data_IF_520210792676
#
_entry.id   IF_520210792676
#
_cell.length_a   1.000
_cell.length_b   1.000
_cell.length_c   1.000
_cell.angle_alpha   90.00
_cell.angle_beta   90.00
_cell.angle_gamma   90.00
#
_symmetry.space_group_name_H-M   'P 1'
#
loop_
_entity.id
_entity.type
_entity.pdbx_description
1 polymer ?
#
# COMPACT_ATOMS: atom_id res chain seq x y z
N UNK A 1 -19.35 10.95 9.32
CA UNK A 1 -18.43 10.77 8.00
C UNK A 1 -19.02 9.18 7.33
N UNK A 2 -18.75 8.22 8.41
CA UNK A 2 -19.03 6.65 7.97
C UNK A 2 -20.50 6.52 7.14
N UNK A 3 -21.43 6.74 7.60
CA UNK A 3 -22.52 7.01 7.07
C UNK A 3 -22.75 7.38 5.31
N UNK A 4 -22.24 8.35 5.14
CA UNK A 4 -21.72 8.99 3.69
C UNK A 4 -21.03 7.72 2.80
N UNK A 5 -19.92 7.14 3.04
CA UNK A 5 -18.78 6.43 2.65
C UNK A 5 -19.59 5.64 2.82
N UNK A 6 -20.36 5.06 3.42
CA UNK A 6 -21.17 3.42 3.41
C UNK A 6 -21.98 3.55 2.14
N UNK A 7 -22.83 4.50 1.94
CA UNK A 7 -23.69 4.63 0.97
C UNK A 7 -22.28 4.68 -0.52
N UNK A 8 -21.60 5.28 -0.51
CA UNK A 8 -20.26 5.27 -1.61
C UNK A 8 -19.73 3.77 -2.11
N UNK A 9 -19.88 3.27 -0.75
CA UNK A 9 -19.02 1.80 -0.90
C UNK A 9 -20.19 1.17 -1.55
N UNK A 10 -21.63 1.42 -1.26
CA UNK A 10 -22.51 0.69 -1.60
C UNK A 10 -22.85 0.69 -3.62
N UNK A 11 -22.37 2.08 -3.44
CA UNK A 11 -23.39 2.55 -5.05
C UNK A 11 -21.99 2.24 -6.11
N UNK A 12 -20.91 2.14 -5.82
CA UNK A 12 -19.32 1.80 -6.34
C UNK A 12 -18.51 0.92 -6.73
N UNK A 13 -18.72 0.08 -4.96
CA UNK A 13 -17.37 -0.36 -4.77
C UNK A 13 -17.35 -2.04 -5.43
N UNK A 14 -16.45 -3.07 -6.10
CA UNK A 14 -16.22 -3.94 -5.93
C UNK A 14 -17.11 -4.66 -4.97
N UNK A 15 -17.09 -6.04 -5.29
CA UNK A 15 -17.54 -7.26 -4.18
C UNK A 15 -16.63 -7.16 -2.53
N UNK A 16 -15.10 -7.20 -3.28
CA UNK A 16 -14.16 -7.29 -2.79
C UNK A 16 -13.97 -6.30 -1.35
N UNK A 17 -14.47 -5.03 -1.98
CA UNK A 17 -14.40 -3.73 -1.56
C UNK A 17 -15.18 -3.47 -0.56
N UNK A 18 -16.84 -4.00 -0.71
CA UNK A 18 -18.13 -4.22 -0.12
C UNK A 18 -17.95 -4.64 1.00
N UNK A 19 -17.47 -6.11 1.09
CA UNK A 19 -17.03 -6.78 2.25
C UNK A 19 -16.10 -6.35 3.15
N UNK A 20 -15.49 -5.67 2.99
CA UNK A 20 -14.24 -5.60 3.11
C UNK A 20 -14.28 -4.04 4.12
N UNK A 21 -15.70 -3.32 3.91
CA UNK A 21 -16.21 -2.36 4.80
C UNK A 21 -17.03 -2.64 5.96
N UNK A 22 -18.10 -3.79 5.32
CA UNK A 22 -18.72 -4.43 6.29
C UNK A 22 -17.32 -4.91 7.67
N UNK A 23 -16.87 -5.70 7.12
CA UNK A 23 -15.71 -6.38 8.55
C UNK A 23 -15.44 -5.53 8.99
N UNK A 24 -14.68 -4.07 8.29
CA UNK A 24 -14.21 -3.27 9.51
C UNK A 24 -15.00 -2.35 10.23
N UNK A 25 -16.38 -2.29 9.17
CA UNK A 25 -16.97 -0.62 10.18
C UNK A 25 -18.26 -1.29 10.48
N UNK A 26 -18.49 -2.61 10.19
CA UNK A 26 -20.72 -3.30 10.04
C UNK A 26 -20.06 -4.35 11.22
N UNK A 27 -19.26 -4.69 11.72
CA UNK A 27 -19.18 -6.30 12.54
C UNK A 27 -19.55 -7.37 11.70
N UNK A 28 -18.65 -7.57 10.43
CA UNK A 28 -18.87 -8.80 9.54
C UNK A 28 -18.12 -9.62 9.55
N UNK A 29 -18.30 -11.10 9.57
CA UNK A 29 -17.29 -11.73 9.48
C UNK A 29 -16.48 -11.73 8.59
N UNK A 30 -15.01 -12.43 8.94
CA UNK A 30 -13.91 -12.10 7.94
C UNK A 30 -14.05 -13.59 6.76
N UNK A 31 -15.04 -14.29 6.88
CA UNK A 31 -14.97 -15.60 5.69
C UNK A 31 -15.69 -15.09 4.37
N UNK A 32 -16.74 -13.58 4.04
CA UNK A 32 -17.05 -13.05 2.87
C UNK A 32 -15.97 -12.52 2.13
N UNK A 33 -14.87 -11.87 3.70
CA UNK A 33 -13.86 -10.89 2.57
C UNK A 33 -12.77 -11.86 2.00
N UNK A 34 -12.65 -13.04 2.44
CA UNK A 34 -11.39 -14.01 1.73
C UNK A 34 -12.51 -15.04 0.05
N UNK A 35 -14.02 -15.00 0.66
CA UNK A 35 -14.36 -15.64 -0.36
C UNK A 35 -14.73 -14.53 -1.70
N UNK A 36 -14.63 -13.00 -1.48
CA UNK A 36 -14.36 -12.82 -2.24
C UNK A 36 -13.45 -12.34 -2.72
N UNK A 37 -11.79 -12.19 -2.27
CA UNK A 37 -10.76 -12.42 -2.54
C UNK A 37 -10.50 -13.75 -3.61
N UNK A 38 -10.64 -14.82 -2.78
CA UNK A 38 -10.67 -16.25 -3.88
C UNK A 38 -10.59 -15.72 -5.48
N UNK A 39 -12.10 -14.95 -5.64
CA UNK A 39 -12.39 -14.99 -7.13
C UNK A 39 -11.38 -14.00 -7.73
N UNK A 40 -9.94 -13.66 -7.25
CA UNK A 40 -8.77 -12.97 -7.54
C UNK A 40 -7.51 -13.64 -8.56
N UNK A 41 -7.71 -15.29 -7.38
CA UNK A 41 -6.90 -16.29 -7.55
C UNK A 41 -6.55 -17.21 -9.12
N UNK A 42 -5.56 -16.86 -8.86
CA UNK A 42 -4.78 -18.02 -10.46
C UNK A 42 -4.28 -19.37 -10.42
N UNK A 43 -4.01 -19.73 -11.34
CA UNK A 43 -3.85 -21.13 -11.15
C UNK A 43 -2.31 -21.35 -10.82
N UNK A 44 -1.59 -20.26 -10.65
CA UNK A 44 -0.14 -20.26 -10.76
C UNK A 44 0.59 -19.61 -9.11
N UNK A 45 -0.78 -19.82 -7.97
CA UNK A 45 -1.83 -19.75 -6.48
C UNK A 45 -0.83 -18.07 -6.54
N UNK A 46 -0.76 -17.31 -7.56
CA UNK A 46 -1.01 -15.55 -7.47
C UNK A 46 -2.21 -15.23 -7.95
N UNK A 47 -2.39 -13.87 -8.14
CA UNK A 47 -4.05 -12.64 -8.19
C UNK A 47 -3.43 -12.35 -9.37
N UNK A 48 -4.65 -11.92 -9.94
CA UNK A 48 -5.07 -11.64 -11.05
C UNK A 48 -6.28 -10.37 -11.50
N UNK A 49 -7.10 -10.56 -11.91
CA UNK A 49 -8.05 -10.15 -12.52
C UNK A 49 -8.39 -8.51 -12.37
N UNK A 50 -7.18 -7.71 -12.26
CA UNK A 50 -7.52 -6.21 -11.85
C UNK A 50 -7.54 -6.10 -10.04
N UNK A 51 -7.05 -7.17 -9.78
CA UNK A 51 -6.91 -6.65 -8.04
C UNK A 51 -6.39 -5.45 -7.24
N UNK A 52 -5.55 -5.30 -8.37
CA UNK A 52 -4.29 -3.76 -8.13
C UNK A 52 -5.02 -3.21 -9.64
N UNK A 53 -5.80 -2.35 -9.28
CA UNK A 53 -7.13 -1.19 -10.12
C UNK A 53 -5.90 -1.07 -11.30
N UNK A 54 -4.66 -0.69 -11.04
CA UNK A 54 -3.69 0.02 -12.42
C UNK A 54 -3.14 -1.23 -13.61
N UNK A 55 -3.67 -2.79 -12.75
CA UNK A 55 -2.65 -3.90 -13.77
C UNK A 55 -4.11 -4.69 -14.41
N UNK A 56 -4.28 -4.98 -15.74
CA UNK A 56 -5.25 -5.29 -16.13
C UNK A 56 -5.20 -7.08 -16.45
N UNK A 57 -6.34 -7.61 -16.76
CA UNK A 57 -6.52 -9.12 -17.41
C UNK A 57 -6.18 -10.03 -16.27
N UNK A 58 -5.72 -11.79 -16.76
CA UNK A 58 -5.89 -12.43 -15.69
C UNK A 58 -4.77 -13.24 -15.17
N UNK A 59 -3.74 -12.51 -15.96
CA UNK A 59 -2.14 -12.82 -15.31
C UNK A 59 -1.92 -12.42 -13.99
N UNK A 60 -1.13 -13.07 -13.13
CA UNK A 60 -0.59 -12.73 -11.92
C UNK A 60 0.16 -11.77 -11.73
N UNK A 61 0.41 -11.04 -11.01
CA UNK A 61 1.54 -9.48 -10.85
C UNK A 61 1.89 -9.97 -9.73
N UNK A 62 2.58 -9.19 -9.40
CA UNK A 62 3.67 -9.43 -7.79
C UNK A 62 2.52 -7.95 -6.96
N UNK A 63 2.40 -6.73 -8.00
CA UNK A 63 1.27 -5.98 -6.98
C UNK A 63 -0.13 -6.68 -6.81
N UNK A 64 -0.42 -7.34 -8.09
CA UNK A 64 -2.09 -8.11 -7.33
C UNK A 64 -1.77 -8.87 -6.02
N UNK A 65 -0.74 -9.70 -6.03
CA UNK A 65 -0.36 -10.65 -4.67
C UNK A 65 -0.26 -9.91 -3.71
N UNK A 66 0.73 -8.83 -3.80
CA UNK A 66 1.01 -7.46 -3.01
C UNK A 66 -0.63 -7.03 -1.81
N UNK A 67 -1.49 -6.76 -2.87
CA UNK A 67 -2.51 -6.27 -2.81
C UNK A 67 -3.47 -7.53 -1.83
N UNK A 68 -3.60 -8.81 -2.25
CA UNK A 68 -4.25 -9.73 -1.54
C UNK A 68 -3.29 -10.33 0.01
N UNK A 69 -2.17 -10.14 -0.27
CA UNK A 69 -1.84 -10.40 1.51
C UNK A 69 -2.08 -9.13 2.48
N UNK A 70 -1.76 -7.77 2.14
CA UNK A 70 -2.50 -6.67 2.32
C UNK A 70 -3.92 -6.83 2.62
N UNK A 71 -4.92 -7.60 2.28
CA UNK A 71 -6.68 -7.98 2.82
C UNK A 71 -6.16 -8.95 3.54
N UNK A 72 -5.50 -9.59 3.78
CA UNK A 72 -5.35 -11.19 4.54
C UNK A 72 -4.74 -11.09 5.86
N UNK A 73 -3.94 -10.03 6.03
CA UNK A 73 -3.49 -9.20 6.96
C UNK A 73 -4.96 -8.55 7.83
N UNK A 74 -4.85 -8.12 7.13
CA UNK A 74 -6.12 -6.88 7.23
C UNK A 74 -7.52 -7.26 7.95
N UNK A 75 -7.48 -8.80 7.81
CA UNK A 75 -8.87 -9.27 8.11
C UNK A 75 -8.24 -10.81 9.17
N UNK A 76 -6.97 -9.96 9.48
CA UNK A 76 -6.59 -11.35 10.71
C UNK A 76 -6.68 -13.01 9.92
N UNK A 77 -6.16 -13.04 8.44
CA UNK A 77 -5.67 -14.15 8.23
C UNK A 77 -4.40 -14.42 7.03
N UNK A 78 -3.75 -13.85 7.34
CA UNK A 78 -2.12 -13.84 6.87
C UNK A 78 -1.65 -15.13 7.47
N UNK A 79 -1.62 -16.17 7.14
CA UNK A 79 -0.81 -17.26 7.54
C UNK A 79 -1.43 -18.76 7.08
N UNK A 80 -0.71 -19.74 7.03
CA UNK A 80 -0.79 -20.84 6.78
C UNK A 80 -0.63 -21.58 5.34
N UNK A 81 -1.05 -22.58 5.11
CA UNK A 81 -0.88 -23.35 3.39
C UNK A 81 -1.54 -21.95 2.63
N UNK A 82 -2.43 -21.45 2.69
CA UNK A 82 -2.67 -20.31 1.88
C UNK A 82 -1.39 -19.28 0.80
N UNK A 83 -1.10 -18.64 2.09
CA UNK A 83 0.65 -17.64 2.37
C UNK A 83 2.07 -18.70 2.03
N UNK A 84 1.97 -19.52 1.94
CA UNK A 84 3.43 -20.44 1.70
C UNK A 84 2.87 -20.56 0.17
N UNK A 85 1.70 -20.94 0.01
CA UNK A 85 1.49 -20.82 -1.49
C UNK A 85 2.07 -20.17 -2.44
N UNK A 86 1.46 -18.48 -1.60
CA UNK A 86 1.56 -16.94 -1.98
C UNK A 86 3.11 -16.79 -2.15
N UNK A 87 3.86 -17.05 -0.98
CA UNK A 87 5.63 -17.30 -1.10
C UNK A 87 5.73 -17.93 -2.06
N UNK A 88 5.39 -18.98 -2.35
CA UNK A 88 6.53 -19.75 -3.55
C UNK A 88 5.98 -18.96 -5.20
N UNK A 89 5.25 -18.75 -5.13
CA UNK A 89 4.43 -17.63 -5.99
C UNK A 89 5.20 -16.68 -6.59
N UNK A 90 5.71 -16.23 -5.18
CA UNK A 90 6.55 -14.51 -5.22
C UNK A 90 8.00 -14.79 -5.76
N UNK A 91 8.40 -16.50 -5.16
CA UNK A 91 9.73 -16.45 -5.13
C UNK A 91 10.02 -16.89 -6.74
N UNK A 92 9.14 -16.95 -7.53
CA UNK A 92 9.46 -17.81 -8.77
C UNK A 92 9.00 -16.45 -9.71
N UNK A 93 8.72 -15.38 -9.49
CA UNK A 93 8.34 -14.16 -9.92
C UNK A 93 9.20 -13.36 -10.12
N UNK A 94 10.12 -13.51 -8.92
CA UNK A 94 11.62 -12.34 -8.36
C UNK A 94 12.94 -12.40 -9.35
N UNK A 95 13.53 -11.80 -9.45
CA UNK A 95 14.50 -11.09 -9.96
C UNK A 95 15.68 -12.08 -9.44
N UNK A 96 16.58 -12.24 -9.92
CA UNK A 96 17.77 -13.04 -9.41
C UNK A 96 18.62 -12.58 -8.34
N UNK A 97 18.43 -11.06 -8.25
CA UNK A 97 18.73 -11.03 -6.21
C UNK A 97 17.73 -11.26 -5.72
N UNK A 98 16.54 -12.08 -5.85
CA UNK A 98 15.60 -12.55 -4.96
C UNK A 98 14.87 -11.42 -4.45
N UNK A 99 14.32 -10.68 -5.02
CA UNK A 99 13.33 -9.65 -4.84
C UNK A 99 12.05 -9.00 -6.00
N UNK A 100 11.01 -8.70 -5.59
CA UNK A 100 10.04 -8.54 -6.72
C UNK A 100 10.56 -7.06 -7.11
N UNK A 101 10.01 -7.55 -8.82
CA UNK A 101 9.88 -6.52 -9.95
C UNK A 101 8.52 -5.56 -9.78
N UNK A 102 8.64 -4.60 -9.79
CA UNK A 102 7.32 -3.73 -10.03
C UNK A 102 6.01 -4.13 -11.03
N UNK A 103 6.42 -4.47 -12.29
CA UNK A 103 5.66 -5.24 -13.37
C UNK A 103 6.49 -6.58 -13.65
N UNK A 104 5.97 -7.98 -13.34
CA UNK A 104 6.58 -9.48 -14.55
C UNK A 104 6.42 -8.87 -15.40
N UNK A 105 7.32 -9.20 -16.98
CA UNK A 105 7.04 -9.35 -18.43
C UNK A 105 5.62 -9.85 -19.21
N UNK A 106 4.57 -11.02 -17.94
CA UNK A 106 3.92 -11.52 -18.07
C UNK A 106 2.54 -10.49 -18.46
N UNK A 107 2.99 -9.55 -17.51
CA UNK A 107 1.43 -8.24 -18.26
C UNK A 107 1.48 -8.09 -19.20
N UNK A 108 2.54 -8.47 -20.61
CA UNK A 108 2.69 -7.66 -21.82
C UNK A 108 0.84 -8.48 -22.56
N UNK A 109 0.27 -7.85 -23.57
CA UNK A 109 -0.79 -8.37 -24.06
C UNK A 109 -2.00 -8.16 -23.61
N UNK A 110 -1.69 -7.40 -22.12
CA UNK A 110 -3.03 -7.11 -21.10
C UNK A 110 -2.68 -5.36 -21.19
N UNK A 111 -3.53 -4.77 -20.60
CA UNK A 111 -3.88 -3.57 -20.90
C UNK A 111 -3.10 -2.88 -19.17
N UNK A 112 -2.68 -1.75 -19.17
CA UNK A 112 -1.94 -1.54 -17.83
C UNK A 112 -1.64 -0.05 -17.50
N UNK A 113 -1.61 0.72 -16.48
CA UNK A 113 -1.20 1.94 -16.32
C UNK A 113 0.06 2.10 -17.53
N UNK A 114 -0.41 3.58 -18.02
CA UNK A 114 1.22 3.86 -18.86
C UNK A 114 1.82 4.41 -17.71
N UNK A 115 2.37 4.85 -16.92
CA UNK A 115 3.24 5.01 -15.76
C UNK A 115 3.95 3.94 -15.58
N UNK A 116 3.43 2.81 -15.71
CA UNK A 116 4.16 1.65 -15.24
C UNK A 116 5.49 0.63 -16.50
N UNK A 117 6.65 0.77 -16.69
CA UNK A 117 6.98 -0.11 -17.88
C UNK A 117 7.01 -1.27 -18.25
N UNK A 118 6.98 -2.06 -19.11
CA UNK A 118 6.76 -3.96 -18.90
C UNK A 118 7.99 -3.87 -19.95
N UNK A 119 9.38 -4.16 -19.41
CA UNK A 119 10.48 -4.32 -19.61
C UNK A 119 11.21 -5.86 -19.22
N UNK A 120 11.87 -6.45 -20.44
CA UNK A 120 11.94 -7.96 -20.25
C UNK A 120 12.77 -8.83 -19.34
N UNK A 121 13.67 -7.66 -18.65
CA UNK A 121 14.04 -8.11 -17.59
C UNK A 121 14.29 -6.88 -16.46
N UNK A 122 13.13 -6.91 -15.69
CA UNK A 122 12.89 -6.04 -14.73
C UNK A 122 13.84 -5.75 -13.49
N UNK A 123 14.56 -4.78 -13.25
CA UNK A 123 15.19 -4.85 -12.15
C UNK A 123 14.15 -5.24 -10.66
N UNK A 124 15.08 -5.38 -9.45
CA UNK A 124 14.62 -5.75 -8.30
C UNK A 124 13.86 -4.30 -7.98
N UNK A 125 12.72 -4.33 -7.21
CA UNK A 125 11.87 -2.53 -6.66
C UNK A 125 11.84 -2.78 -5.57
N UNK A 126 12.13 -1.67 -4.68
CA UNK A 126 11.69 -1.77 -3.35
C UNK A 126 10.16 -1.43 -3.07
N UNK A 127 9.22 -0.63 -3.93
CA UNK A 127 8.24 -0.68 -4.04
C UNK A 127 7.56 -2.08 -4.31
N UNK A 128 7.72 -2.78 -4.66
CA UNK A 128 6.67 -4.13 -4.48
C UNK A 128 7.29 -4.79 -3.07
N UNK A 129 9.06 -4.72 -3.01
CA UNK A 129 9.45 -5.81 -2.05
C UNK A 129 9.11 -5.33 -0.94
N UNK A 130 9.23 -4.02 -0.11
CA UNK A 130 9.23 -3.65 0.66
C UNK A 130 8.10 -4.18 1.57
N UNK A 131 6.68 -3.62 0.95
CA UNK A 131 5.24 -3.75 1.82
C UNK A 131 4.94 -5.04 1.81
N UNK A 132 5.75 -6.32 1.10
CA UNK A 132 5.31 -7.39 1.09
C UNK A 132 6.17 -8.36 2.22
N UNK A 133 7.16 -7.93 2.47
CA UNK A 133 8.59 -8.26 3.14
C UNK A 133 8.10 -8.04 4.91
N UNK A 134 7.71 -6.44 4.95
CA UNK A 134 7.51 -6.34 6.04
C UNK A 134 5.79 -6.70 6.73
N UNK A 135 5.05 -7.15 5.74
CA UNK A 135 3.68 -7.93 6.39
C UNK A 135 3.92 -8.79 6.26
N UNK A 136 4.64 -9.72 5.81
CA UNK A 136 5.21 -11.14 5.97
C UNK A 136 5.57 -11.30 7.39
N UNK A 137 6.88 -10.40 7.88
CA UNK A 137 7.26 -10.96 8.93
C UNK A 137 6.84 -10.18 10.41
N UNK A 138 5.78 -9.17 9.63
CA UNK A 138 4.78 -9.31 10.99
C UNK A 138 3.67 -9.80 11.59
N UNK A 139 3.69 -10.87 10.43
CA UNK A 139 2.72 -12.18 10.61
C UNK A 139 3.11 -13.28 10.78
N UNK A 140 5.00 -13.15 11.08
CA UNK A 140 5.68 -14.44 11.50
C UNK A 140 5.63 -15.58 10.25
N UNK A 141 5.26 -15.31 9.33
CA UNK A 141 5.83 -16.17 7.82
C UNK A 141 7.37 -16.46 7.90
N UNK A 142 7.29 -17.74 7.88
CA UNK A 142 8.30 -18.29 7.24
C UNK A 142 8.64 -19.06 5.65
N UNK A 143 9.50 -18.48 5.00
CA UNK A 143 9.45 -19.29 3.54
C UNK A 143 11.54 -18.41 3.13
N UNK A 144 11.81 -19.89 2.56
CA UNK A 144 12.91 -19.71 2.13
C UNK A 144 13.20 -18.39 1.14
N UNK A 145 12.66 -17.74 0.57
CA UNK A 145 12.50 -16.80 -0.21
C UNK A 145 12.73 -15.20 0.61
N UNK A 146 11.92 -15.47 1.80
CA UNK A 146 11.82 -14.16 2.23
C UNK A 146 13.10 -13.38 3.12
N UNK A 147 14.31 -14.70 3.41
CA UNK A 147 15.27 -14.30 3.79
C UNK A 147 15.98 -13.26 2.46
N UNK A 148 16.15 -13.79 1.30
CA UNK A 148 16.71 -12.72 0.02
C UNK A 148 16.18 -11.53 0.22
N UNK A 149 14.57 -11.55 -0.21
CA UNK A 149 13.90 -10.58 -0.24
C UNK A 149 14.04 -9.49 0.90
N UNK A 150 14.28 -9.80 2.14
CA UNK A 150 14.32 -8.91 3.25
C UNK A 150 16.27 -8.57 3.30
N UNK A 151 17.07 -9.25 2.67
CA UNK A 151 18.78 -8.65 2.73
C UNK A 151 18.26 -7.88 1.53
N UNK A 152 17.53 -7.95 0.05
CA UNK A 152 17.42 -6.85 -0.55
C UNK A 152 17.11 -5.65 0.12
N UNK A 153 15.54 -5.68 0.97
CA UNK A 153 15.02 -4.44 1.11
C UNK A 153 15.84 -3.63 1.95
N UNK A 154 17.25 -4.52 3.10
CA UNK A 154 17.78 -3.92 3.84
C UNK A 154 18.64 -2.95 3.00
N UNK A 155 19.54 -3.76 1.57
CA UNK A 155 20.09 -3.03 1.17
C UNK A 155 19.71 -1.84 0.67
N UNK A 156 18.57 -1.55 -0.50
CA UNK A 156 18.09 -0.66 -0.71
C UNK A 156 17.09 0.39 0.16
N UNK A 157 17.14 -0.03 1.32
CA UNK A 157 17.02 1.12 2.22
C UNK A 157 17.75 1.76 2.80
N UNK A 158 18.61 1.48 2.79
CA UNK A 158 20.31 1.64 3.63
C UNK A 158 20.66 2.69 2.55
N UNK A 159 20.90 2.25 1.08
CA UNK A 159 21.32 3.20 0.04
C UNK A 159 20.71 3.98 -0.41
N UNK A 160 19.43 4.58 0.12
CA UNK A 160 18.44 5.48 -0.07
C UNK A 160 19.36 7.09 0.60
N UNK A 161 19.59 7.90 -0.29
CA UNK A 161 20.16 9.17 -0.03
C UNK A 161 18.91 10.27 -0.91
N UNK A 162 19.01 10.56 -1.50
CA UNK A 162 17.46 11.21 -2.53
C UNK A 162 16.28 10.45 -2.83
N UNK A 163 15.40 10.31 -2.53
CA UNK A 163 14.16 9.30 -2.64
C UNK A 163 13.28 10.35 -3.12
N UNK A 164 12.25 9.26 -3.47
CA UNK A 164 11.07 9.67 -3.89
C UNK A 164 9.88 9.34 -2.48
N UNK A 165 8.91 10.03 -2.44
CA UNK A 165 7.92 9.71 -1.33
C UNK A 165 7.16 8.08 -1.48
N UNK A 166 6.90 6.94 -2.37
CA UNK A 166 6.66 6.00 -2.64
C UNK A 166 7.36 5.13 -2.15
N UNK A 167 8.96 5.36 -2.65
CA UNK A 167 10.35 4.68 -1.94
C UNK A 167 10.35 4.48 -0.29
N UNK A 168 10.05 5.48 0.32
CA UNK A 168 9.90 6.20 1.85
C UNK A 168 8.40 5.17 2.09
N UNK A 169 7.82 5.15 1.37
CA UNK A 169 6.39 4.87 2.20
C UNK A 169 7.03 2.91 1.98
N UNK A 170 7.26 2.49 1.09
CA UNK A 170 7.30 1.32 1.00
C UNK A 170 8.53 0.68 1.99
N UNK A 171 10.00 1.30 2.38
CA UNK A 171 10.72 1.36 3.32
C UNK A 171 10.20 1.69 4.17
N UNK A 172 9.08 2.50 4.95
CA UNK A 172 8.75 2.32 6.37
C UNK A 172 7.18 0.94 6.27
N UNK A 173 7.25 0.31 5.63
CA UNK A 173 5.94 -0.73 5.40
C UNK A 173 6.58 -1.83 5.30
N UNK A 174 8.32 -1.90 5.16
CA UNK A 174 9.24 -3.26 5.33
C UNK A 174 9.79 -2.57 6.57
N UNK A 175 10.57 -1.86 7.69
CA UNK A 175 10.82 -1.30 8.66
C UNK A 175 9.83 -1.78 10.05
N UNK A 176 8.65 -1.29 9.21
CA UNK A 176 7.34 -1.38 10.54
C UNK A 176 7.25 -3.11 10.85
N UNK A 177 7.50 -3.70 9.84
CA UNK A 177 7.63 -5.23 10.01
C UNK A 177 8.79 -6.07 10.33
N UNK A 178 9.68 -5.75 10.37
CA UNK A 178 11.45 -5.93 9.91
C UNK A 178 11.42 -6.68 11.36
N UNK A 179 11.99 -7.73 11.96
CA UNK A 179 12.20 -8.33 13.01
C UNK A 179 13.52 -7.49 13.98
N UNK A 180 14.37 -7.28 14.09
CA UNK A 180 15.80 -6.18 14.15
C UNK A 180 15.08 -4.70 14.64
N UNK A 181 14.44 -4.88 15.87
CA UNK A 181 13.45 -4.00 15.95
C UNK A 181 14.75 -2.43 15.55
N UNK A 182 15.77 -2.66 16.42
CA UNK A 182 17.31 -1.76 16.88
C UNK A 182 17.39 -1.13 15.76
N UNK A 183 17.69 -1.72 14.62
CA UNK A 183 18.05 -2.01 13.35
C UNK A 183 16.72 -0.80 12.52
N UNK A 184 15.80 -1.24 12.50
CA UNK A 184 14.95 -0.53 12.63
C UNK A 184 14.42 0.47 12.50
N UNK A 185 14.80 0.66 13.70
CA UNK A 185 14.55 2.16 14.05
C UNK A 185 15.40 3.18 13.88
N UNK A 186 16.83 2.59 13.82
CA UNK A 186 17.90 3.48 13.21
C UNK A 186 18.21 4.19 11.78
N UNK A 187 17.56 3.11 10.56
CA UNK A 187 17.26 3.16 10.02
C UNK A 187 15.84 3.84 9.54
N UNK A 188 15.10 3.90 10.10
CA UNK A 188 13.73 4.76 10.32
C UNK A 188 14.12 6.10 10.59
N UNK A 189 14.94 6.41 11.82
CA UNK A 189 15.16 7.58 12.11
C UNK A 189 16.21 8.53 10.90
N UNK A 190 17.07 7.77 10.25
CA UNK A 190 17.52 8.49 9.12
C UNK A 190 16.24 8.92 7.75
N UNK A 191 15.76 8.02 7.60
CA UNK A 191 14.89 8.27 6.83
C UNK A 191 13.60 9.89 7.02
N UNK A 192 13.55 9.95 7.99
CA UNK A 192 12.45 10.62 8.77
C UNK A 192 13.21 12.01 8.81
N UNK A 193 14.68 12.26 8.57
CA UNK A 193 15.37 13.38 8.46
C UNK A 193 15.55 13.50 7.21
N UNK A 194 15.62 12.19 6.07
CA UNK A 194 15.37 12.72 4.41
C UNK A 194 14.03 12.84 4.11
N UNK A 195 13.52 12.96 4.67
CA UNK A 195 12.24 13.56 4.31
C UNK A 195 11.74 14.68 4.95
N UNK A 196 11.94 15.17 6.11
CA UNK A 196 12.13 16.50 6.30
C UNK A 196 13.30 17.90 5.61
N UNK A 197 14.69 16.93 4.92
CA UNK A 197 15.52 17.41 4.47
C UNK A 197 14.49 17.82 3.29
N UNK A 198 14.50 16.79 2.36
CA UNK A 198 13.90 16.50 0.49
C UNK A 198 12.13 17.49 0.78
N UNK A 199 11.96 17.82 1.87
CA UNK A 199 10.23 18.32 2.44
C UNK A 199 9.61 17.13 1.26
N UNK A 200 9.46 15.90 1.19
CA UNK A 200 8.86 14.97 0.84
C UNK A 200 7.14 14.84 1.68
N UNK A 201 7.05 15.27 2.55
CA UNK A 201 5.89 15.42 3.62
C UNK A 201 5.49 16.81 3.67
N UNK A 202 3.81 17.02 3.08
CA UNK A 202 3.60 18.59 3.49
C UNK A 202 3.05 18.64 5.05
N UNK A 203 3.39 19.59 6.04
CA UNK A 203 3.34 19.26 7.49
C UNK A 203 2.55 20.60 7.50
N UNK A 204 1.71 21.23 6.57
CA UNK A 204 1.11 22.01 6.69
C UNK A 204 0.21 22.32 5.36
N UNK A 205 -1.25 21.27 5.72
CA UNK A 205 -2.14 21.64 4.21
C UNK A 205 -2.23 22.65 3.54
N UNK A 206 -2.11 24.04 4.29
CA UNK A 206 -2.51 25.29 3.75
C UNK A 206 -1.17 25.69 3.24
N UNK A 207 -0.12 25.19 3.31
CA UNK A 207 1.17 25.88 2.50
C UNK A 207 1.50 24.54 1.20
N UNK A 208 0.73 23.61 1.03
CA UNK A 208 1.00 22.80 0.43
C UNK A 208 1.56 23.08 -1.52
N UNK A 209 1.61 24.26 -1.97
CA UNK A 209 2.25 24.97 -3.03
C UNK A 209 3.09 25.29 -2.73
N UNK A 210 3.95 25.36 -1.37
CA UNK A 210 5.68 25.66 -1.10
C UNK A 210 5.85 24.41 -1.48
N UNK A 211 5.54 22.93 -1.06
CA UNK A 211 6.26 21.67 -1.50
C UNK A 211 6.05 21.40 -2.75
N UNK A 212 7.61 20.86 -3.23
CA UNK A 212 7.73 20.26 -4.78
C UNK A 212 7.09 18.80 -4.66
N UNK A 213 6.51 18.90 -5.97
CA UNK A 213 5.90 17.80 -6.47
C UNK A 213 7.13 16.74 -6.76
N UNK A 214 6.90 15.77 -6.47
CA UNK A 214 7.86 14.58 -7.03
C UNK A 214 8.15 14.63 -8.61
N UNK A 215 9.20 13.98 -8.77
CA UNK A 215 9.05 14.15 -10.48
C UNK A 215 8.64 12.42 -10.97
N UNK A 216 7.72 12.44 -11.85
CA UNK A 216 6.51 11.22 -12.47
C UNK A 216 5.32 11.62 -11.45
N UNK A 217 4.58 12.23 -10.88
CA UNK A 217 3.80 12.40 -9.90
C UNK A 217 2.63 13.07 -10.82
N UNK A 218 1.05 13.01 -10.69
CA UNK A 218 0.20 13.90 -10.56
C UNK A 218 0.59 14.92 -10.57
N UNK A 219 -0.06 16.27 -11.30
CA UNK A 219 -0.42 17.55 -10.79
C UNK A 219 -0.59 17.80 -9.50
N UNK A 220 0.18 18.36 -8.56
CA UNK A 220 -0.85 18.59 -7.29
C UNK A 220 -0.76 17.28 -6.01
N UNK A 221 0.07 15.92 -6.80
CA UNK A 221 0.09 14.66 -5.72
C UNK A 221 1.04 15.33 -4.73
N UNK A 222 0.81 15.16 -3.39
CA UNK A 222 1.71 15.64 -2.32
C UNK A 222 1.37 14.34 -1.27
N UNK A 223 2.27 14.12 -0.29
CA UNK A 223 2.08 12.88 0.58
C UNK A 223 2.25 14.19 1.92
N UNK A 224 1.53 13.73 2.92
CA UNK A 224 0.70 14.25 4.40
C UNK A 224 1.67 13.34 5.27
N UNK A 225 1.68 13.61 6.73
CA UNK A 225 2.47 12.68 7.60
C UNK A 225 1.00 11.55 8.03
N UNK A 226 -0.27 11.68 7.37
CA UNK A 226 -0.93 10.22 7.67
C UNK A 226 -0.49 9.48 7.07
N UNK A 227 -0.32 9.47 5.83
CA UNK A 227 0.62 8.42 4.24
C UNK A 227 1.57 7.63 4.89
N UNK A 228 2.32 8.23 5.63
CA UNK A 228 4.05 7.96 5.93
C UNK A 228 3.16 7.13 7.68
N UNK A 229 2.59 7.46 8.50
CA UNK A 229 2.27 7.10 9.68
C UNK A 229 0.94 6.93 9.82
N UNK A 230 0.30 5.67 8.93
CA UNK A 230 -0.96 5.16 8.83
C UNK A 230 -1.85 4.73 10.11
N UNK A 231 -0.78 4.15 10.85
CA UNK A 231 -1.39 3.93 12.16
C UNK A 231 0.40 4.43 13.61
N UNK A 232 -0.78 4.61 14.60
CA UNK A 232 0.08 5.12 15.80
C UNK A 232 1.75 4.53 15.73
N UNK A 233 1.36 3.03 16.01
CA UNK A 233 2.49 2.13 16.05
C UNK A 233 3.79 2.02 14.74
N UNK A 234 3.16 2.91 14.04
CA UNK A 234 4.43 2.94 12.57
C UNK A 234 5.52 3.89 13.06
N UNK A 235 7.27 3.06 12.62
CA UNK A 235 8.26 3.99 13.35
C UNK A 235 8.54 5.05 12.41
N UNK A 236 7.32 5.42 11.52
CA UNK A 236 7.31 7.04 10.65
C UNK A 236 6.25 7.89 11.83
N UNK A 237 6.15 7.22 12.87
CA UNK A 237 4.96 8.49 13.94
C UNK A 237 5.87 9.12 14.47
N UNK A 238 7.43 8.74 15.05
CA UNK A 238 8.09 9.96 15.54
C UNK A 238 8.65 10.77 14.52
N UNK A 239 8.59 10.79 13.76
CA UNK A 239 8.84 11.99 12.25
C UNK A 239 8.38 13.46 12.88
N UNK A 240 7.25 13.25 13.12
CA UNK A 240 5.90 14.64 13.08
C UNK A 240 5.83 14.71 14.51
N UNK A 241 5.74 15.53 14.64
CA UNK A 241 4.91 16.44 16.18
C UNK A 241 3.64 15.92 16.28
N UNK A 242 2.73 15.87 17.01
CA UNK A 242 1.78 15.76 17.17
C UNK A 242 0.52 16.88 16.53
N UNK A 243 1.22 18.37 16.42
CA UNK A 243 0.65 19.14 15.76
C UNK A 243 0.17 18.79 14.53
N UNK A 244 1.24 18.19 13.97
CA UNK A 244 1.70 18.27 12.43
C UNK A 244 0.82 16.85 12.16
N UNK A 245 0.47 15.74 13.10
CA UNK A 245 -0.19 14.57 12.64
C UNK A 245 -1.29 15.33 12.50
N UNK A 246 -2.15 16.04 13.57
CA UNK A 246 -3.52 16.66 13.55
C UNK A 246 -4.12 17.09 12.71
N UNK A 247 -3.17 17.91 12.01
CA UNK A 247 -3.24 19.24 10.81
C UNK A 247 -3.65 18.18 9.54
N UNK A 248 -2.55 17.04 9.53
CA UNK A 248 -2.61 16.18 8.39
C UNK A 248 -3.92 15.17 8.67
N UNK A 249 -4.32 14.81 9.67
CA UNK A 249 -5.59 13.78 9.64
C UNK A 249 -6.84 14.66 9.62
N UNK A 250 -6.66 16.37 9.94
CA UNK A 250 -7.53 17.01 9.56
C UNK A 250 -8.12 16.96 8.21
N UNK A 251 -6.56 17.41 7.61
CA UNK A 251 -6.83 17.24 6.41
C UNK A 251 -7.54 15.75 5.28
N UNK A 252 -7.10 15.39 5.85
CA UNK A 252 -7.51 13.79 5.38
C UNK A 252 -9.32 13.41 5.86
N UNK A 253 -9.44 13.62 7.02
CA UNK A 253 -10.83 14.01 7.44
C UNK A 253 -11.61 14.93 6.32
N UNK A 254 -11.15 15.92 5.82
CA UNK A 254 -11.79 16.72 5.05
C UNK A 254 -12.08 16.77 3.41
N UNK A 255 -11.33 15.42 3.34
CA UNK A 255 -10.81 14.67 1.94
C UNK A 255 -12.17 14.25 1.00
N UNK A 256 -13.09 13.84 2.27
CA UNK A 256 -14.78 13.44 1.88
C UNK A 256 -14.75 13.79 1.16
N UNK A 257 -15.23 13.80 -0.39
CA UNK A 257 -16.21 14.34 -1.43
C UNK A 257 -17.45 14.20 -1.03
N UNK A 258 -18.10 14.89 -1.89
CA UNK A 258 -19.98 14.82 -1.67
C UNK A 258 -20.60 13.73 -1.96
N UNK A 259 -20.18 13.15 -2.48
CA UNK A 259 -20.98 11.50 -2.40
C UNK A 259 -20.20 10.84 -1.74
N UNK A 260 -19.45 11.11 -0.85
CA UNK A 260 -18.96 10.20 0.62
C UNK A 260 -17.39 9.78 0.66
N UNK A 261 -16.87 9.58 -0.98
CA UNK A 261 -15.55 8.95 -1.03
C UNK A 261 -15.20 9.59 -0.99
N UNK A 262 -13.39 9.11 -0.93
CA UNK A 262 -12.04 9.64 -0.56
C UNK A 262 -11.71 9.80 -2.69
N UNK A 263 -10.75 11.10 -2.93
CA UNK A 263 -10.40 11.05 -3.94
C UNK A 263 -8.86 10.30 -4.59
N UNK A 264 -8.72 10.31 -5.54
CA UNK A 264 -7.34 9.77 -6.00
C UNK A 264 -6.64 10.69 -6.33
N UNK A 265 -5.21 10.75 -5.48
CA UNK A 265 -4.38 12.04 -6.19
C UNK A 265 -3.26 11.82 -7.16
N UNK A 266 -3.45 10.69 -7.38
CA UNK A 266 -2.45 10.02 -8.19
C UNK A 266 -2.59 9.92 -9.89
N UNK A 267 -2.16 10.10 -10.95
CA UNK A 267 -2.81 9.62 -12.16
C UNK A 267 -3.06 8.85 -12.50
N UNK A 268 -4.66 9.33 -12.85
CA UNK A 268 -5.62 8.16 -13.57
C UNK A 268 -5.12 8.36 -14.84
N UNK A 269 -5.75 6.89 -15.16
CA UNK A 269 -5.63 6.79 -16.66
C UNK A 269 -6.36 6.14 -17.47
N UNK A 270 -7.36 5.78 -16.92
CA UNK A 270 -8.94 4.76 -17.51
C UNK A 270 -9.71 5.34 -16.46
N UNK A 271 -11.07 5.40 -16.62
CA UNK A 271 -12.03 5.95 -15.95
C UNK A 271 -12.58 4.86 -14.94
N UNK A 272 -12.37 3.19 -15.43
CA UNK A 272 -13.08 2.31 -14.43
C UNK A 272 -11.86 1.82 -13.33
N UNK A 273 -10.37 2.76 -13.53
CA UNK A 273 -9.22 2.29 -12.17
C UNK A 273 -10.08 3.45 -11.42
N UNK A 274 -9.51 4.56 -11.77
CA UNK A 274 -10.08 5.32 -10.51
C UNK A 274 -11.34 5.00 -9.84
N UNK A 275 -12.69 4.85 -10.58
CA UNK A 275 -13.58 3.82 -9.65
C UNK A 275 -13.42 2.78 -8.93
N UNK A 276 -12.44 1.75 -9.49
CA UNK A 276 -12.04 0.98 -8.49
C UNK A 276 -11.18 0.66 -7.40
N UNK A 277 -10.35 2.08 -7.40
CA UNK A 277 -9.35 2.79 -6.74
C UNK A 277 -9.91 3.29 -5.46
N UNK A 278 -11.10 4.36 -5.70
CA UNK A 278 -11.34 5.05 -4.52
C UNK A 278 -12.28 4.81 -3.43
N UNK A 279 -13.20 3.32 -3.93
CA UNK A 279 -13.18 2.49 -2.62
C UNK A 279 -12.21 1.87 -1.81
N UNK A 280 -11.31 1.50 -2.42
CA UNK A 280 -10.11 1.06 -1.59
C UNK A 280 -9.35 2.27 -0.99
N UNK A 281 -9.14 3.53 -1.12
CA UNK A 281 -8.50 4.83 -0.54
C UNK A 281 -9.60 4.79 0.56
N UNK A 282 -11.44 5.06 0.07
CA UNK A 282 -11.96 4.59 1.28
C UNK A 282 -11.85 4.44 2.42
N UNK A 283 -11.44 3.30 2.45
CA UNK A 283 -11.76 2.32 3.00
C UNK A 283 -10.02 2.39 4.06
N UNK A 284 -9.16 3.00 3.23
CA UNK A 284 -8.10 2.80 4.11
C UNK A 284 -7.80 4.40 5.16
N UNK A 285 -8.53 5.16 4.35
CA UNK A 285 -8.61 7.02 5.04
C UNK A 285 -9.71 6.43 6.73
N UNK A 286 -10.71 5.99 6.43
CA UNK A 286 -11.07 5.50 7.06
C UNK A 286 -10.82 4.95 8.57
N UNK A 287 -9.84 3.54 7.82
CA UNK A 287 -8.94 2.82 8.97
C UNK A 287 -7.85 3.88 9.52
N UNK A 288 -7.13 4.45 8.87
CA UNK A 288 -6.17 5.63 9.08
C UNK A 288 -6.91 6.36 10.25
N UNK A 289 -7.97 7.34 10.17
CA UNK A 289 -8.47 8.07 10.94
C UNK A 289 -9.08 7.32 12.28
N UNK A 290 -9.85 6.32 12.32
CA UNK A 290 -9.79 5.37 13.43
C UNK A 290 -8.99 5.42 14.09
N UNK A 291 -7.42 4.59 13.53
CA UNK A 291 -6.46 3.99 14.06
C UNK A 291 -5.79 5.18 14.93
N UNK A 292 -5.68 6.64 14.25
CA UNK A 292 -5.80 7.73 15.43
C UNK A 292 -6.31 8.20 16.17
N UNK A 293 -7.42 7.43 16.39
CA UNK A 293 -8.71 7.85 17.57
C UNK A 293 -9.67 9.01 16.95
N UNK A 294 -9.48 9.24 15.98
CA UNK A 294 -10.48 10.35 15.30
C UNK A 294 -12.04 9.61 15.07
N UNK A 295 -13.23 10.42 15.15
CA UNK A 295 -14.71 9.92 15.08
C UNK A 295 -14.92 9.69 13.93
N UNK A 296 -15.69 8.72 13.86
CA UNK A 296 -16.12 8.19 12.19
C UNK A 296 -17.32 8.64 12.30
N UNK A 297 -18.41 9.11 12.81
CA UNK A 297 -19.90 9.47 13.06
C UNK A 297 -19.99 10.70 11.79
#
# INVERSE_FOLDING_TARGET
>A
MLARAEQFIWLTARVLEQRRFAYHFLGAAAEPVEAALAAYRTDDDGYGHALEPDLRGPVSQPLHTAHALRVLDAIGRCGGQRVERVCRYLSEVSTPEGALPAIHPSQRGYPYAPFVPVIDNPPSDLLATGPVVGLLHRNQVWHAWLFRATDYCWAAVEALDKSHPYEIHAAVAFLDGAPDRSRAQAAADRLGRLVREQRLAVLDPRRRDSYPVAAGYAPGEHHYPHDYARVPTSMARSWFTDEEMQLSLDHLAGEQEEDGGWPVHWKQWAPGTALEWRPIVTIEALRTLRAHGRGLD
#
